data_IF_727891026713
#
_entry.id   IF_727891026713
#
_cell.length_a   1.000
_cell.length_b   1.000
_cell.length_c   1.000
_cell.angle_alpha   90.00
_cell.angle_beta   90.00
_cell.angle_gamma   90.00
#
_symmetry.space_group_name_H-M   'P 1'
#
loop_
_entity.id
_entity.type
_entity.pdbx_description
1 polymer ?
#
# COMPACT_ATOMS: atom_id res chain seq x y z
N UNK A 1 12.98 -1.32 3.88
CA UNK A 1 12.51 0.14 4.48
C UNK A 1 13.43 0.11 5.62
N UNK A 2 13.59 -0.51 6.66
CA UNK A 2 14.14 -0.72 8.00
C UNK A 2 13.04 -0.68 9.05
N UNK A 3 11.56 -1.31 8.85
CA UNK A 3 10.73 -1.35 9.71
C UNK A 3 10.83 -2.65 10.31
N UNK A 4 10.84 -2.52 12.28
CA UNK A 4 11.35 -3.49 13.11
C UNK A 4 10.00 -4.49 12.94
N UNK A 5 9.98 -5.64 12.25
CA UNK A 5 9.46 -6.51 11.71
C UNK A 5 9.97 -7.85 12.45
N UNK A 6 9.22 -9.10 13.19
CA UNK A 6 9.94 -9.77 13.75
C UNK A 6 8.52 -11.00 13.77
N UNK A 7 9.21 -12.28 13.08
CA UNK A 7 8.20 -13.78 12.67
C UNK A 7 8.45 -14.43 13.78
N UNK A 8 7.52 -15.13 14.56
CA UNK A 8 7.63 -16.25 15.31
C UNK A 8 7.30 -17.39 14.81
N UNK A 9 7.58 -18.02 14.33
CA UNK A 9 7.07 -20.06 14.23
C UNK A 9 6.17 -20.71 15.63
N UNK A 10 4.79 -20.33 15.03
CA UNK A 10 4.03 -21.36 15.64
C UNK A 10 3.82 -22.58 15.72
N UNK A 11 4.20 -23.32 14.29
CA UNK A 11 4.01 -24.76 13.86
C UNK A 11 3.15 -24.63 12.73
N UNK A 12 1.89 -25.72 12.61
CA UNK A 12 1.16 -25.86 11.52
C UNK A 12 -0.16 -26.19 11.58
N UNK A 13 -0.91 -25.48 10.63
CA UNK A 13 -2.41 -25.94 10.96
C UNK A 13 -3.04 -26.51 9.76
N UNK A 14 -2.74 -27.63 10.06
CA UNK A 14 -3.19 -28.85 8.89
C UNK A 14 -1.54 -28.59 7.92
N UNK A 15 -1.65 -28.07 6.86
CA UNK A 15 -0.15 -27.97 5.73
C UNK A 15 0.33 -26.43 5.98
N UNK A 16 -0.91 -25.79 6.45
CA UNK A 16 -0.58 -24.50 6.19
C UNK A 16 0.62 -24.07 7.46
N UNK A 17 1.67 -23.31 7.36
CA UNK A 17 2.66 -23.05 8.37
C UNK A 17 1.68 -21.38 9.20
N UNK A 18 1.66 -21.65 10.40
CA UNK A 18 1.00 -20.74 11.16
C UNK A 18 2.35 -20.04 12.41
N UNK A 19 2.09 -18.83 12.41
CA UNK A 19 3.27 -17.78 13.31
C UNK A 19 2.51 -16.79 13.46
N UNK A 20 3.52 -16.09 14.13
CA UNK A 20 2.99 -14.59 14.85
C UNK A 20 3.83 -13.71 13.85
N UNK A 21 3.37 -12.47 13.42
CA UNK A 21 4.25 -11.27 13.04
C UNK A 21 3.96 -10.13 14.16
N UNK A 22 4.58 -9.57 14.66
CA UNK A 22 4.87 -8.65 15.64
C UNK A 22 5.48 -7.25 14.83
N UNK A 23 5.02 -6.22 14.62
CA UNK A 23 5.39 -5.28 14.04
C UNK A 23 5.58 -3.90 15.00
N UNK A 24 6.90 -3.42 15.34
CA UNK A 24 7.07 -2.05 16.31
C UNK A 24 6.67 -1.09 15.50
N UNK A 25 6.61 0.21 16.23
CA UNK A 25 6.77 1.45 15.79
C UNK A 25 8.47 1.68 15.25
N UNK A 26 8.34 2.14 14.01
CA UNK A 26 9.58 2.86 13.73
C UNK A 26 9.19 4.12 12.86
N UNK A 27 10.08 5.30 13.61
CA UNK A 27 10.40 6.14 13.29
C UNK A 27 10.18 7.11 12.38
N UNK A 28 10.73 6.00 11.58
CA UNK A 28 11.74 6.40 9.89
C UNK A 28 11.90 5.14 9.14
N UNK A 29 11.17 5.15 8.41
CA UNK A 29 10.95 4.27 7.09
C UNK A 29 12.33 5.36 6.54
N UNK A 30 12.77 4.39 5.69
CA UNK A 30 13.56 4.72 4.45
C UNK A 30 13.08 4.13 3.38
N UNK A 31 13.43 4.73 1.99
CA UNK A 31 13.37 4.52 0.77
C UNK A 31 14.18 3.14 0.67
N UNK A 32 14.25 2.62 -0.18
CA UNK A 32 14.80 1.39 -0.85
C UNK A 32 14.98 0.65 -2.25
N UNK A 33 15.65 -0.17 -2.84
CA UNK A 33 15.09 -0.49 -4.01
C UNK A 33 14.61 -1.98 -3.67
N UNK A 34 13.59 -1.82 -4.43
CA UNK A 34 12.82 -3.55 -4.52
C UNK A 34 12.70 -4.54 -5.74
N UNK A 35 14.17 -4.99 -5.99
CA UNK A 35 14.66 -5.74 -7.03
C UNK A 35 13.26 -6.66 -7.67
N UNK A 36 13.60 -6.71 -9.27
CA UNK A 36 12.70 -7.41 -9.76
C UNK A 36 12.36 -8.97 -9.71
N UNK A 37 13.44 -9.59 -9.18
CA UNK A 37 13.39 -10.76 -8.78
C UNK A 37 12.35 -10.81 -7.82
N UNK A 38 11.83 -10.14 -6.94
CA UNK A 38 10.96 -9.97 -5.84
C UNK A 38 9.65 -9.82 -6.21
N UNK A 39 9.25 -8.65 -7.14
CA UNK A 39 8.19 -8.61 -7.74
C UNK A 39 7.27 -9.46 -8.04
N UNK A 40 7.18 -10.28 -8.46
CA UNK A 40 6.09 -11.21 -8.84
C UNK A 40 5.84 -11.98 -7.40
N UNK A 41 6.31 -12.20 -6.53
CA UNK A 41 5.80 -12.28 -4.86
C UNK A 41 5.05 -11.22 -4.12
N UNK A 42 5.06 -10.07 -4.75
CA UNK A 42 4.62 -8.96 -4.05
C UNK A 42 3.69 -7.83 -4.84
N UNK A 43 3.67 -8.34 -6.36
CA UNK A 43 2.73 -7.59 -7.35
C UNK A 43 2.00 -7.01 -6.78
N UNK A 44 0.71 -7.66 -5.93
CA UNK A 44 -0.77 -7.26 -5.77
C UNK A 44 -0.17 -6.58 -4.09
N UNK A 45 0.78 -6.55 -3.75
CA UNK A 45 0.80 -5.92 -2.47
C UNK A 45 1.70 -4.50 -2.90
N UNK A 46 1.87 -3.69 -4.48
CA UNK A 46 2.50 -3.18 -4.61
C UNK A 46 1.50 -1.34 -4.59
N UNK A 47 0.05 -1.47 -4.82
CA UNK A 47 0.00 -0.29 -4.03
C UNK A 47 -0.27 -0.09 -2.13
N UNK A 48 -0.06 -1.04 -1.61
CA UNK A 48 -0.04 -0.71 -0.47
C UNK A 48 1.01 -0.52 0.23
N UNK A 49 2.32 -0.74 -0.35
CA UNK A 49 3.68 -0.69 0.28
C UNK A 49 4.22 1.00 -0.82
N UNK A 50 3.73 1.49 -2.12
CA UNK A 50 3.91 1.89 -2.72
C UNK A 50 3.35 3.29 -1.63
N UNK A 51 2.17 3.42 -0.68
CA UNK A 51 1.54 4.39 0.69
C UNK A 51 2.41 4.00 1.16
N UNK A 52 3.01 2.90 1.89
CA UNK A 52 4.19 2.70 3.18
C UNK A 52 5.45 3.79 2.75
N UNK A 53 5.71 3.40 1.36
CA UNK A 53 7.23 4.25 0.38
C UNK A 53 6.79 5.90 0.59
N UNK A 54 5.09 6.87 0.12
CA UNK A 54 4.92 7.84 0.32
C UNK A 54 5.46 8.75 1.89
N UNK A 55 5.29 7.43 3.12
CA UNK A 55 6.08 7.96 4.38
C UNK A 55 7.32 7.44 4.30
N UNK A 56 8.52 7.02 3.48
CA UNK A 56 9.43 6.69 4.17
C UNK A 56 10.08 8.01 3.55
N UNK A 57 11.58 8.37 4.24
CA UNK A 57 12.81 8.87 3.60
C UNK A 57 13.49 8.56 2.14
N UNK A 58 13.17 9.51 1.71
CA UNK A 58 14.27 9.05 0.21
C UNK A 58 13.42 8.35 -0.92
N UNK A 59 13.62 7.65 -1.87
CA UNK A 59 12.88 7.48 -2.87
C UNK A 59 12.87 5.74 -2.46
N UNK A 60 11.76 5.45 -2.51
CA UNK A 60 11.48 3.68 -3.12
C UNK A 60 11.32 3.51 -4.68
N UNK A 61 12.17 2.76 -4.93
CA UNK A 61 11.94 2.26 -6.56
C UNK A 61 11.84 0.85 -6.35
N UNK A 62 10.38 0.26 -7.29
CA UNK A 62 9.64 -0.77 -7.69
C UNK A 62 10.39 -1.68 -9.12
N UNK A 63 11.06 -2.05 -9.08
CA UNK A 63 11.72 -2.68 -10.29
C UNK A 63 10.89 -3.38 -11.37
N UNK A 64 11.00 -3.30 -12.71
CA UNK A 64 10.05 -4.44 -13.36
C UNK A 64 8.38 -4.35 -13.45
N UNK A 65 8.05 -3.57 -12.74
CA UNK A 65 6.09 -3.71 -12.01
C UNK A 65 5.79 -3.35 -13.68
N UNK A 66 5.76 -3.30 -14.73
CA UNK A 66 4.73 -2.91 -15.51
C UNK A 66 3.93 -3.86 -15.83
N UNK A 67 3.47 -5.13 -15.03
CA UNK A 67 2.16 -6.14 -15.13
C UNK A 67 1.18 -5.20 -14.70
N UNK A 68 1.54 -4.35 -13.51
CA UNK A 68 0.51 -3.81 -12.63
C UNK A 68 -0.42 -3.27 -13.72
N UNK A 69 0.19 -2.76 -14.94
CA UNK A 69 -0.98 -2.25 -16.16
C UNK A 69 -1.66 -3.11 -16.41
N UNK A 70 -1.94 -3.96 -16.31
CA UNK A 70 -3.01 -5.18 -17.00
C UNK A 70 -3.57 -6.45 -16.02
N UNK A 71 -3.93 -5.97 -14.94
CA UNK A 71 -4.70 -6.02 -13.51
C UNK A 71 -5.65 -6.09 -13.83
N UNK A 72 -6.92 -5.94 -12.61
CA UNK A 72 -8.01 -5.46 -12.91
C UNK A 72 -8.53 -4.15 -13.52
N UNK A 73 -7.35 -3.35 -12.71
CA UNK A 73 -7.44 -2.12 -13.61
C UNK A 73 -5.78 -1.87 -14.47
N UNK A 74 -5.47 -0.52 -14.53
CA UNK A 74 -4.25 0.22 -14.60
C UNK A 74 -3.58 0.53 -12.88
N UNK A 75 -3.10 -0.40 -12.28
CA UNK A 75 -2.97 -0.14 -11.04
C UNK A 75 -1.63 0.53 -11.00
N UNK A 76 -0.71 0.53 -12.18
CA UNK A 76 0.50 2.04 -11.94
C UNK A 76 0.15 3.28 -12.17
N UNK A 77 -0.89 3.34 -12.66
CA UNK A 77 -1.11 4.59 -13.52
C UNK A 77 -1.79 5.27 -12.41
N UNK A 78 -2.64 4.32 -11.45
CA UNK A 78 -3.54 4.67 -10.62
C UNK A 78 -2.73 4.56 -9.30
N UNK A 79 -1.75 4.18 -9.09
CA UNK A 79 -1.02 4.55 -7.91
C UNK A 79 -0.24 5.97 -8.38
N UNK A 80 0.62 6.37 -9.09
CA UNK A 80 0.75 7.46 -9.54
C UNK A 80 -0.12 8.78 -9.09
N UNK A 81 -1.61 8.28 -9.62
CA UNK A 81 -2.20 8.99 -9.32
C UNK A 81 -2.76 9.51 -8.16
N UNK A 82 -3.19 8.52 -7.67
CA UNK A 82 -3.41 8.27 -5.84
C UNK A 82 -2.53 8.94 -5.41
N UNK A 83 -1.23 8.74 -5.18
CA UNK A 83 0.07 9.58 -4.65
C UNK A 83 0.01 11.33 -4.77
N UNK A 84 -0.52 11.58 -6.13
CA UNK A 84 -0.51 13.04 -6.39
C UNK A 84 -1.37 13.47 -5.51
N UNK A 85 -2.73 12.98 -5.61
CA UNK A 85 -3.12 13.67 -4.38
C UNK A 85 -2.95 14.27 -3.25
N UNK A 86 -2.27 12.65 -2.70
CA UNK A 86 -1.26 13.27 -1.27
C UNK A 86 -0.26 14.22 -1.66
N UNK A 87 -0.01 14.49 -2.63
CA UNK A 87 1.00 15.59 -3.07
C UNK A 87 2.50 14.96 -2.73
N UNK A 88 2.87 13.63 -2.78
CA UNK A 88 3.87 12.66 -3.41
C UNK A 88 3.89 12.75 -5.06
N UNK A 89 5.26 12.56 -5.06
CA UNK A 89 6.15 12.32 -6.29
C UNK A 89 6.01 11.40 -6.23
N UNK A 90 5.73 11.11 -7.22
CA UNK A 90 5.29 9.56 -7.89
C UNK A 90 5.37 9.51 -9.54
N UNK A 91 6.45 8.76 -10.10
CA UNK A 91 6.77 8.51 -11.25
C UNK A 91 6.93 7.34 -11.92
N UNK A 92 7.24 7.04 -13.30
CA UNK A 92 7.58 5.89 -13.94
C UNK A 92 9.20 6.02 -14.75
N UNK A 93 9.61 5.13 -15.34
CA UNK A 93 10.67 5.36 -16.21
C UNK A 93 10.28 4.09 -16.54
N UNK A 94 10.40 3.27 -17.71
CA UNK A 94 10.06 2.24 -18.57
C UNK A 94 8.79 1.52 -17.61
N UNK A 95 9.34 0.53 -16.80
CA UNK A 95 8.21 -0.56 -16.52
C UNK A 95 9.17 -0.47 -14.71
N UNK A 96 9.43 0.64 -14.33
CA UNK A 96 10.05 1.12 -12.97
C UNK A 96 9.01 1.79 -12.64
N UNK A 97 8.39 2.20 -11.10
CA UNK A 97 8.06 2.79 -10.16
C UNK A 97 8.92 3.41 -9.16
N UNK A 98 8.79 5.02 -9.29
CA UNK A 98 9.19 5.66 -8.05
C UNK A 98 8.82 6.62 -7.58
N UNK A 99 8.46 6.18 -6.28
CA UNK A 99 7.80 7.24 -4.95
C UNK A 99 8.91 8.23 -4.26
N UNK A 100 8.67 9.11 -4.32
CA UNK A 100 9.53 10.02 -3.48
C UNK A 100 8.97 10.62 -2.28
N UNK A 101 9.36 9.62 -1.03
CA UNK A 101 8.45 9.65 -0.05
C UNK A 101 8.89 10.76 1.22
N UNK A 102 7.76 11.08 1.87
CA UNK A 102 7.57 12.68 2.84
C UNK A 102 7.48 11.58 4.82
N UNK A 103 8.48 12.12 5.39
CA UNK A 103 8.02 10.93 6.95
C UNK A 103 7.36 12.53 7.73
N UNK A 104 6.82 13.47 6.57
CA UNK A 104 5.75 14.36 7.40
C UNK A 104 4.89 14.77 7.09
N UNK A 105 4.38 13.46 5.89
CA UNK A 105 3.49 13.75 5.13
C UNK A 105 1.94 13.82 5.99
N UNK A 106 1.46 14.93 5.20
CA UNK A 106 0.28 15.48 6.17
C UNK A 106 -1.34 15.20 4.98
N UNK A 107 -2.37 14.53 5.31
CA UNK A 107 -3.32 13.90 4.64
C UNK A 107 -4.18 15.08 4.14
N UNK A 108 -4.30 15.78 2.95
CA UNK A 108 -4.95 16.79 3.07
C UNK A 108 -6.55 16.50 3.42
N UNK A 109 -7.39 17.41 3.52
CA UNK A 109 -9.05 17.36 3.41
C UNK A 109 -10.03 17.07 2.63
N UNK A 110 -10.76 16.17 2.69
CA UNK A 110 -11.70 16.32 1.56
C UNK A 110 -10.99 15.62 0.24
N UNK A 111 -10.24 14.73 0.31
CA UNK A 111 -9.64 13.81 -0.72
C UNK A 111 -10.80 12.88 -1.27
N UNK A 112 -10.73 12.41 -2.21
CA UNK A 112 -11.80 11.34 -3.16
C UNK A 112 -10.59 10.49 -4.31
N UNK A 113 -10.27 9.54 -3.89
CA UNK A 113 -9.73 8.18 -4.50
C UNK A 113 -10.36 7.48 -5.32
N UNK A 114 -9.92 7.41 -6.30
CA UNK A 114 -10.64 6.66 -7.54
C UNK A 114 -10.09 5.41 -7.20
N UNK A 115 -11.23 4.21 -6.89
CA UNK A 115 -10.49 2.45 -6.82
C UNK A 115 -10.13 2.03 -8.48
N UNK A 116 -11.32 2.89 -9.07
CA UNK A 116 -11.19 1.85 -10.43
C UNK A 116 -12.45 0.58 -10.43
N UNK A 117 -12.61 0.06 -9.29
CA UNK A 117 -13.52 -0.64 -8.88
C UNK A 117 -12.56 -2.41 -8.67
N UNK A 118 -11.11 -1.79 -8.52
CA UNK A 118 -10.19 -2.43 -8.04
C UNK A 118 -9.90 -2.74 -6.57
N UNK A 119 -10.86 -3.60 -5.62
CA UNK A 119 -10.54 -3.95 -4.30
C UNK A 119 -9.13 -3.54 -3.68
N UNK A 120 -8.39 -3.90 -4.39
CA UNK A 120 -6.71 -3.47 -4.01
C UNK A 120 -6.54 -2.20 -3.54
N UNK A 121 -6.55 -1.33 -4.71
CA UNK A 121 -6.73 0.40 -4.39
C UNK A 121 -7.53 0.62 -3.63
N UNK A 122 -9.01 0.31 -3.85
CA UNK A 122 -9.87 0.94 -2.71
C UNK A 122 -9.63 0.29 -1.35
N UNK A 123 -8.85 -0.82 -0.71
CA UNK A 123 -8.58 -1.04 0.25
C UNK A 123 -6.98 0.06 0.89
N UNK A 124 -6.10 0.02 0.08
CA UNK A 124 -4.66 1.00 0.27
C UNK A 124 -5.44 2.23 0.43
N UNK A 125 -6.44 2.85 -0.55
CA UNK A 125 -6.92 4.39 -0.25
C UNK A 125 -7.63 4.48 0.94
N UNK A 126 -8.31 3.84 1.65
CA UNK A 126 -8.61 3.30 2.85
C UNK A 126 -8.03 3.47 3.94
N UNK A 127 -6.78 3.27 3.63
CA UNK A 127 -5.84 2.95 5.23
C UNK A 127 -5.30 4.48 4.65
N UNK A 128 -5.07 5.29 4.04
CA UNK A 128 -4.48 7.00 4.01
C UNK A 128 -5.28 7.53 5.33
N UNK A 129 -7.04 7.22 5.21
CA UNK A 129 -7.92 7.71 6.01
C UNK A 129 -7.78 7.41 7.72
N UNK A 130 -7.28 5.85 7.56
CA UNK A 130 -7.16 5.77 8.75
C UNK A 130 -6.24 5.95 9.43
N UNK A 131 -4.57 6.24 8.64
CA UNK A 131 -3.36 6.54 9.00
C UNK A 131 -3.68 7.83 9.55
N UNK A 132 -3.79 8.60 8.17
CA UNK A 132 -4.05 10.29 8.51
C UNK A 132 -4.88 10.97 9.36
N UNK A 133 -5.51 9.99 10.15
CA UNK A 133 -6.62 10.37 10.55
C UNK A 133 -7.56 11.59 10.37
N UNK A 134 -7.84 11.96 8.97
CA UNK A 134 -7.99 12.59 8.36
C UNK A 134 -9.69 11.59 7.09
N UNK A 135 -10.85 12.44 7.14
CA UNK A 135 -11.48 11.82 6.35
C UNK A 135 -11.04 11.75 5.12
N UNK A 136 -11.23 10.68 4.22
CA UNK A 136 -11.39 10.68 2.86
C UNK A 136 -12.15 9.33 2.47
N UNK A 137 -12.49 10.07 1.12
CA UNK A 137 -13.58 8.61 -0.02
C UNK A 137 -12.96 8.11 -0.82
N UNK A 138 -13.46 6.83 -0.78
CA UNK A 138 -12.95 6.03 -2.07
C UNK A 138 -14.53 5.57 -2.88
N UNK A 139 -14.08 5.78 -4.48
CA UNK A 139 -15.42 5.52 -4.96
C UNK A 139 -15.06 4.47 -5.14
N UNK A 140 -16.51 3.82 -5.89
CA UNK A 140 -16.85 1.96 -5.96
C UNK A 140 -16.49 1.27 -4.83
N UNK A 141 -16.04 1.35 -3.74
CA UNK A 141 -15.51 0.86 -2.75
C UNK A 141 -16.13 -0.50 -2.64
N UNK A 142 -17.15 -0.63 -2.73
CA UNK A 142 -18.17 -2.19 -2.93
C UNK A 142 -17.60 -3.18 -3.55
N UNK A 143 -16.53 -2.92 -4.58
CA UNK A 143 -15.31 -3.92 -4.88
C UNK A 143 -14.90 -4.78 -3.85
N UNK A 144 -14.22 -4.29 -2.84
CA UNK A 144 -13.63 -4.46 -1.67
C UNK A 144 -14.51 -6.06 -1.06
N UNK A 145 -15.80 -6.03 -1.11
CA UNK A 145 -16.25 -7.22 -0.43
C UNK A 145 -16.11 -8.33 -1.44
N UNK A 146 -15.89 -8.60 -2.31
CA UNK A 146 -15.24 -9.32 -3.01
C UNK A 146 -13.96 -10.62 -2.68
N UNK A 147 -13.24 -9.84 -1.88
CA UNK A 147 -12.10 -10.79 -1.46
C UNK A 147 -11.88 -9.89 -0.07
N UNK A 148 -12.51 -9.28 0.86
CA UNK A 148 -12.32 -9.26 2.02
C UNK A 148 -13.88 -8.15 2.78
N UNK A 149 -14.69 -9.02 2.87
CA UNK A 149 -16.25 -8.36 2.95
C UNK A 149 -16.13 -7.57 4.47
N UNK A 150 -15.13 -8.13 5.43
CA UNK A 150 -15.23 -7.78 6.67
C UNK A 150 -14.24 -6.67 6.80
N UNK A 151 -13.42 -6.32 5.64
CA UNK A 151 -12.14 -5.23 6.09
C UNK A 151 -12.77 -3.41 6.40
N UNK A 152 -14.10 -3.17 6.28
CA UNK A 152 -13.90 -1.92 7.46
C UNK A 152 -14.35 -2.16 8.55
N UNK A 153 -15.02 -3.26 8.78
CA UNK A 153 -14.80 -3.38 10.24
C UNK A 153 -13.72 -3.80 10.91
N UNK A 154 -12.67 -4.32 10.59
CA UNK A 154 -11.53 -4.91 11.07
C UNK A 154 -10.51 -3.44 11.08
N UNK A 155 -10.46 -3.01 10.08
CA UNK A 155 -9.49 -1.67 9.74
C UNK A 155 -10.47 -0.56 11.35
N UNK A 156 -11.50 -0.41 11.08
CA UNK A 156 -12.09 0.20 12.55
C UNK A 156 -12.34 -0.75 13.99
N UNK A 157 -11.90 -1.54 14.02
CA UNK A 157 -11.03 -2.36 15.07
C UNK A 157 -9.60 -1.92 15.65
N UNK A 158 -8.56 -1.74 14.56
CA UNK A 158 -7.41 -1.27 14.54
C UNK A 158 -7.11 -0.02 14.80
N UNK A 159 -7.85 0.82 14.84
CA UNK A 159 -7.82 2.27 14.54
C UNK A 159 -8.50 2.82 15.77
N UNK A 160 -7.85 3.18 17.34
CA UNK A 160 -8.41 3.59 18.05
C UNK A 160 -8.28 5.21 18.38
#
# INVERSE_FOLDING_TARGET
MGADIRESYGGHEGKEPRGTITVNFTPVLRGCEVPSQHIASVIDEIPVLALVAAHARGITVFHEVGELRVKESDRLAAIIDGLALLGVDAWEEGDDLFVEGNPQLQVPEGLVFESHGDHRLAMTWALVGACGRTPVSVTRFTCVAVSYPDFLADLKGLVK
#
